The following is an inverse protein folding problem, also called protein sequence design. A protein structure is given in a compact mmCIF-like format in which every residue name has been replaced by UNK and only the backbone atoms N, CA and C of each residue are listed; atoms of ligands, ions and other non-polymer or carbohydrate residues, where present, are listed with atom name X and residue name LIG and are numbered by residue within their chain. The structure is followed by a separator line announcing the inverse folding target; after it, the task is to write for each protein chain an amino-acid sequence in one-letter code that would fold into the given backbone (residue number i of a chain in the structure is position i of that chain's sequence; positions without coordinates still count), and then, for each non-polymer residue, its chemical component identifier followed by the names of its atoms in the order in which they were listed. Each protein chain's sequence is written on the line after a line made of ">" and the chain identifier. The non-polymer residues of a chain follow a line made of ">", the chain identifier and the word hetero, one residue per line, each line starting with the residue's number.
data_IF_226499697802
#
_entry.id   IF_226499697802
#
_cell.length_a   1.000
_cell.length_b   1.000
_cell.length_c   1.000
_cell.angle_alpha   90.00
_cell.angle_beta   90.00
_cell.angle_gamma   90.00
#
_symmetry.space_group_name_H-M   'P 1'
#
loop_
_entity.id
_entity.type
_entity.pdbx_description
1 polymer ?
#
# COMPACT_ATOMS: atom_id res chain seq x y z
N UNK A 1 134.19 13.37 51.82
CA UNK A 1 133.78 14.93 53.03
C UNK A 1 132.39 15.43 52.20
N UNK A 2 131.20 14.78 53.33
CA UNK A 2 130.24 14.41 54.31
C UNK A 2 129.44 14.32 54.41
N UNK A 3 128.90 13.19 54.17
CA UNK A 3 128.00 12.56 54.19
C UNK A 3 126.71 12.89 55.75
N UNK A 4 125.67 14.29 55.38
CA UNK A 4 124.99 14.64 56.59
C UNK A 4 124.23 13.76 57.11
N UNK A 5 124.72 12.80 57.89
CA UNK A 5 123.90 11.97 59.14
C UNK A 5 122.42 12.45 59.58
N UNK A 6 122.11 13.32 58.87
CA UNK A 6 120.79 13.79 59.31
C UNK A 6 119.57 12.96 59.03
N UNK A 7 119.65 12.51 57.95
CA UNK A 7 118.79 11.88 56.86
C UNK A 7 118.17 10.26 57.48
N UNK A 8 119.45 9.73 58.12
CA UNK A 8 119.32 8.13 58.74
C UNK A 8 118.92 7.92 59.71
N UNK A 9 118.58 9.10 61.06
CA UNK A 9 118.24 9.07 62.52
C UNK A 9 117.38 8.96 62.99
N UNK A 10 115.72 10.14 61.42
CA UNK A 10 114.19 10.23 61.62
C UNK A 10 113.59 8.97 61.11
N UNK A 11 114.56 7.79 60.79
CA UNK A 11 114.01 6.65 60.22
C UNK A 11 114.24 5.55 61.21
N UNK A 12 114.37 5.93 62.45
CA UNK A 12 114.65 5.22 63.49
C UNK A 12 113.32 6.05 65.12
N UNK A 13 112.14 6.09 64.56
CA UNK A 13 111.50 6.47 65.23
C UNK A 13 110.14 5.11 65.24
N UNK A 14 110.62 4.15 65.18
CA UNK A 14 109.78 2.82 65.82
C UNK A 14 109.04 2.71 66.93
N UNK A 15 108.12 3.45 66.98
CA UNK A 15 106.95 3.84 68.04
C UNK A 15 106.44 2.31 68.17
N UNK A 16 107.36 1.54 68.78
CA UNK A 16 106.50 0.61 69.50
C UNK A 16 105.61 0.53 70.17
N UNK A 17 104.44 0.62 69.48
CA UNK A 17 102.74 0.36 69.67
C UNK A 17 102.49 -1.07 68.99
N UNK A 18 102.47 -2.07 70.04
CA UNK A 18 102.09 -3.50 69.16
C UNK A 18 100.82 -2.88 69.56
N UNK A 19 100.20 -2.26 68.33
CA UNK A 19 98.22 -2.28 68.19
C UNK A 19 98.26 -4.26 67.38
N UNK A 20 98.13 -4.52 68.55
CA UNK A 20 97.29 -6.21 68.28
C UNK A 20 95.67 -5.09 67.70
N UNK A 21 95.51 -5.30 66.87
CA UNK A 21 94.79 -5.79 65.70
C UNK A 21 93.98 -6.66 66.55
N UNK A 22 93.51 -6.67 67.39
CA UNK A 22 92.34 -7.46 68.39
C UNK A 22 91.06 -7.43 67.32
N UNK A 23 91.17 -8.30 65.95
CA UNK A 23 90.46 -7.93 65.28
C UNK A 23 89.17 -9.02 66.12
N UNK A 24 87.86 -8.06 66.54
CA UNK A 24 86.93 -9.17 67.03
C UNK A 24 86.35 -10.11 65.99
N UNK A 25 86.26 -11.06 66.01
CA UNK A 25 85.49 -12.44 65.24
C UNK A 25 84.28 -11.64 64.51
N UNK A 26 83.65 -10.77 65.25
CA UNK A 26 82.60 -10.29 64.96
C UNK A 26 82.81 -9.51 63.59
N UNK A 27 83.85 -9.03 63.14
CA UNK A 27 84.15 -8.25 61.64
C UNK A 27 84.29 -9.03 60.84
N UNK A 28 84.61 -10.72 60.89
CA UNK A 28 84.82 -11.74 60.48
C UNK A 28 83.35 -12.55 59.48
N UNK A 29 82.51 -12.31 60.76
CA UNK A 29 81.24 -12.83 60.77
C UNK A 29 80.19 -11.21 59.89
N UNK A 30 80.61 -10.24 60.22
CA UNK A 30 79.89 -8.64 59.45
C UNK A 30 80.61 -8.91 57.82
N UNK A 31 81.40 -9.33 57.15
CA UNK A 31 82.24 -9.46 56.13
C UNK A 31 81.79 -10.98 55.51
N UNK A 32 81.62 -11.75 56.27
CA UNK A 32 80.38 -13.05 55.60
C UNK A 32 79.49 -12.77 55.19
N UNK A 33 78.50 -11.88 56.01
CA UNK A 33 76.96 -11.50 56.15
C UNK A 33 76.81 -10.55 55.11
N UNK A 34 77.66 -9.76 54.65
CA UNK A 34 77.68 -8.74 53.59
C UNK A 34 78.18 -9.56 52.15
N UNK A 35 79.20 -10.23 52.51
CA UNK A 35 79.38 -11.29 51.16
C UNK A 35 77.98 -12.13 50.81
N UNK A 36 77.98 -12.57 51.60
CA UNK A 36 76.76 -13.74 51.63
C UNK A 36 75.17 -12.69 51.17
N UNK A 37 75.07 -11.83 51.28
CA UNK A 37 73.81 -10.83 50.90
C UNK A 37 74.40 -10.61 49.43
N UNK A 38 75.47 -9.74 49.23
CA UNK A 38 75.95 -9.58 47.86
C UNK A 38 75.84 -10.69 46.52
N UNK A 39 76.46 -11.83 47.02
CA UNK A 39 76.30 -12.86 46.22
C UNK A 39 74.87 -13.34 45.86
N UNK A 40 73.87 -13.15 47.09
CA UNK A 40 72.66 -13.49 46.68
C UNK A 40 71.59 -12.45 46.00
N UNK A 41 71.95 -10.80 46.29
CA UNK A 41 71.38 -9.85 45.10
C UNK A 41 71.73 -10.56 43.68
N UNK A 42 73.19 -10.73 43.15
CA UNK A 42 73.77 -11.20 42.09
C UNK A 42 72.88 -12.45 41.55
N UNK A 43 72.57 -13.65 42.46
CA UNK A 43 71.70 -14.64 41.87
C UNK A 43 70.62 -14.02 42.12
N UNK A 44 69.72 -13.51 42.28
CA UNK A 44 68.62 -12.98 42.16
C UNK A 44 68.38 -11.74 40.80
N UNK A 45 69.01 -10.97 40.58
CA UNK A 45 69.38 -10.20 39.57
C UNK A 45 69.52 -11.32 38.04
N UNK A 46 71.03 -12.54 38.43
CA UNK A 46 70.44 -13.26 37.11
C UNK A 46 69.15 -14.29 36.82
N UNK A 47 68.67 -14.52 37.92
CA UNK A 47 67.04 -15.16 37.62
C UNK A 47 66.25 -14.17 37.51
N UNK A 48 66.53 -12.91 37.58
CA UNK A 48 65.55 -11.94 37.05
C UNK A 48 65.33 -11.86 35.78
N UNK A 49 65.18 -12.39 34.74
CA UNK A 49 64.80 -11.91 33.64
C UNK A 49 63.40 -11.26 33.46
N UNK A 50 63.85 -9.58 32.78
CA UNK A 50 63.02 -8.73 32.65
C UNK A 50 62.76 -9.46 31.52
N UNK A 51 61.42 -10.19 31.98
CA UNK A 51 60.17 -10.42 30.44
C UNK A 51 59.86 -9.15 30.16
N UNK A 52 60.41 -8.97 29.08
CA UNK A 52 60.03 -7.71 27.81
C UNK A 52 58.75 -7.68 27.53
N UNK A 53 57.45 -7.92 27.80
CA UNK A 53 56.21 -7.36 27.56
C UNK A 53 56.41 -6.41 26.45
N UNK A 54 56.84 -6.91 25.21
CA UNK A 54 56.76 -6.48 23.93
C UNK A 54 54.92 -6.85 23.57
N UNK A 55 54.02 -5.50 24.10
CA UNK A 55 52.73 -5.27 23.80
C UNK A 55 52.86 -5.36 22.12
N UNK A 56 52.63 -6.45 21.29
CA UNK A 56 52.15 -7.01 19.62
C UNK A 56 51.36 -5.95 19.68
N UNK A 57 51.44 -4.45 19.05
CA UNK A 57 49.93 -3.59 18.85
C UNK A 57 49.57 -4.42 17.39
N UNK A 58 48.94 -5.50 17.33
CA UNK A 58 48.68 -6.03 15.77
C UNK A 58 47.07 -5.84 15.99
N UNK A 59 46.56 -5.08 14.52
CA UNK A 59 45.12 -4.80 14.57
C UNK A 59 44.90 -6.31 13.14
N UNK A 60 44.01 -6.58 13.64
CA UNK A 60 43.49 -7.17 12.45
C UNK A 60 42.67 -6.95 11.51
N UNK A 61 43.70 -6.58 9.72
CA UNK A 61 43.22 -6.08 8.96
C UNK A 61 42.63 -7.26 8.01
N UNK A 62 41.49 -6.53 7.42
CA UNK A 62 40.60 -7.25 6.51
C UNK A 62 41.03 -8.10 5.35
N UNK A 63 41.70 -9.35 5.09
CA UNK A 63 42.41 -9.16 3.97
C UNK A 63 41.82 -9.18 2.61
N UNK A 64 40.32 -9.02 2.66
CA UNK A 64 39.47 -9.12 1.40
C UNK A 64 39.12 -7.85 1.30
N UNK A 65 39.50 -6.93 2.26
CA UNK A 65 38.61 -5.05 2.06
C UNK A 65 37.38 -5.15 2.65
N UNK A 66 36.68 -3.92 2.87
CA UNK A 66 35.56 -3.84 3.56
C UNK A 66 34.63 -3.25 2.25
N UNK A 67 33.36 -3.66 2.11
CA UNK A 67 33.09 -3.04 1.62
C UNK A 67 31.48 -2.43 2.71
N UNK A 68 30.90 -0.67 1.96
CA UNK A 68 30.22 -0.67 2.21
C UNK A 68 28.97 -0.74 1.98
N UNK A 69 27.71 -1.48 2.48
CA UNK A 69 26.56 -1.37 1.61
C UNK A 69 26.01 0.13 1.62
N UNK A 70 25.45 -0.13 0.55
CA UNK A 70 24.01 1.76 0.04
C UNK A 70 23.04 1.29 0.00
N UNK A 71 22.03 1.75 0.73
CA UNK A 71 20.86 1.16 0.01
C UNK A 71 20.41 2.10 -0.93
N UNK A 72 19.53 1.56 -2.20
CA UNK A 72 19.56 2.33 -3.58
C UNK A 72 18.64 3.43 -3.69
N UNK A 73 17.66 3.75 -2.41
CA UNK A 73 16.53 4.36 -1.88
C UNK A 73 16.57 4.85 -0.49
N UNK A 74 16.22 6.15 -0.18
CA UNK A 74 16.40 6.63 1.02
C UNK A 74 14.93 6.55 1.87
N UNK A 75 14.97 5.67 2.71
CA UNK A 75 13.36 5.31 3.67
C UNK A 75 13.70 5.35 4.96
N UNK A 76 13.00 4.63 5.86
CA UNK A 76 12.72 4.70 7.41
C UNK A 76 13.28 2.78 7.44
N UNK A 77 14.47 2.86 8.52
CA UNK A 77 14.98 1.62 8.42
C UNK A 77 13.89 0.82 9.63
N UNK A 78 13.09 0.12 9.13
CA UNK A 78 11.77 -0.72 9.66
C UNK A 78 12.62 -1.72 10.79
N UNK A 79 13.13 -2.95 10.00
CA UNK A 79 13.97 -3.88 10.88
C UNK A 79 15.56 -4.25 10.51
N UNK A 80 15.68 -4.58 11.49
CA UNK A 80 17.26 -4.94 11.12
C UNK A 80 17.20 -6.54 11.75
N UNK A 81 17.90 -7.66 11.23
CA UNK A 81 17.72 -8.55 11.42
C UNK A 81 19.23 -9.49 11.63
N UNK A 82 20.11 -8.52 11.07
CA UNK A 82 21.74 -8.93 11.54
C UNK A 82 22.63 -8.35 12.90
N UNK A 83 23.20 -8.97 13.43
CA UNK A 83 24.17 -7.87 14.54
C UNK A 83 25.62 -8.37 14.09
N UNK A 84 26.46 -7.40 15.05
CA UNK A 84 27.88 -7.10 14.48
C UNK A 84 28.42 -8.85 14.90
N UNK A 85 29.75 -8.99 13.98
CA UNK A 85 30.14 -10.18 13.54
C UNK A 85 29.04 -11.31 13.43
N UNK A 86 27.87 -11.66 12.89
CA UNK A 86 27.56 -12.34 12.24
C UNK A 86 27.91 -12.37 10.73
N UNK A 87 28.13 -13.85 10.65
CA UNK A 87 28.20 -14.75 9.16
C UNK A 87 27.04 -14.26 8.58
N UNK A 88 26.86 -13.98 7.47
CA UNK A 88 25.16 -13.55 6.11
C UNK A 88 26.46 -14.47 4.63
N UNK A 89 25.37 -15.48 4.94
CA UNK A 89 25.11 -15.80 3.07
C UNK A 89 24.68 -14.76 1.99
N UNK A 90 25.08 -15.50 0.68
CA UNK A 90 24.74 -14.27 0.07
C UNK A 90 23.15 -14.60 -0.30
N UNK A 91 22.65 -13.22 -0.42
CA UNK A 91 20.83 -13.02 -0.95
C UNK A 91 20.23 -13.34 0.45
N UNK A 92 20.72 -13.24 1.84
CA UNK A 92 20.46 -13.60 2.99
C UNK A 92 20.30 -11.80 3.13
N UNK A 93 18.41 -11.84 3.76
CA UNK A 93 17.97 -10.35 3.97
C UNK A 93 18.29 -10.11 5.68
N UNK A 94 19.29 -8.54 5.43
CA UNK A 94 19.59 -8.32 6.49
C UNK A 94 19.28 -7.21 7.02
N UNK A 95 18.30 -6.15 6.38
CA UNK A 95 17.31 -5.09 6.63
C UNK A 95 16.08 -4.81 6.09
N UNK A 96 14.79 -4.95 6.27
CA UNK A 96 13.64 -4.04 6.25
C UNK A 96 13.61 -2.75 5.67
N UNK A 97 13.33 -2.00 5.08
CA UNK A 97 13.36 -0.54 4.76
C UNK A 97 12.03 -0.20 4.42
N UNK A 98 10.85 0.68 4.80
CA UNK A 98 9.86 1.14 4.65
C UNK A 98 10.06 2.34 3.96
N UNK A 99 9.93 2.40 2.71
CA UNK A 99 10.04 3.61 1.70
C UNK A 99 8.97 4.68 2.49
N UNK A 100 9.04 5.91 3.10
CA UNK A 100 8.27 6.98 3.79
C UNK A 100 7.88 7.92 2.33
N UNK A 101 8.73 7.90 1.02
CA UNK A 101 7.64 8.63 0.02
C UNK A 101 6.41 8.31 -0.19
N UNK A 102 6.18 7.12 0.48
CA UNK A 102 4.38 6.92 0.10
C UNK A 102 3.82 7.57 0.87
N UNK A 103 4.12 7.71 2.08
CA UNK A 103 3.29 8.47 3.38
C UNK A 103 2.74 9.96 2.76
N UNK A 104 3.01 10.69 2.46
CA UNK A 104 2.49 12.44 2.04
C UNK A 104 1.98 12.07 1.06
N UNK A 105 2.98 11.70 -0.17
CA UNK A 105 2.16 11.52 -2.27
C UNK A 105 1.29 10.17 -2.14
N UNK A 106 1.53 9.04 -1.64
CA UNK A 106 1.29 8.14 -1.89
C UNK A 106 -0.07 7.93 -1.35
N UNK A 107 -0.23 8.03 -0.15
CA UNK A 107 -1.44 7.97 0.69
C UNK A 107 -2.92 8.47 0.03
N UNK A 108 -2.33 10.03 -0.14
CA UNK A 108 -2.91 10.69 -0.58
C UNK A 108 -3.36 10.78 -2.03
N UNK A 109 -2.78 10.05 -2.91
CA UNK A 109 -3.07 9.66 -4.12
C UNK A 109 -4.04 8.29 -4.22
N UNK A 110 -3.71 7.54 -3.39
CA UNK A 110 -4.65 6.33 -2.94
C UNK A 110 -5.77 6.32 -2.38
N UNK A 111 -6.08 7.50 -1.53
CA UNK A 111 -6.83 7.87 -1.07
C UNK A 111 -8.44 8.66 -1.33
N UNK A 112 -7.43 9.18 -2.89
CA UNK A 112 -8.15 10.29 -4.19
C UNK A 112 -9.03 9.15 -5.04
N UNK A 113 -8.19 8.33 -5.27
CA UNK A 113 -8.54 7.20 -6.06
C UNK A 113 -9.80 6.36 -5.42
N UNK A 114 -9.40 5.98 -4.04
CA UNK A 114 -10.36 5.32 -3.41
C UNK A 114 -11.80 6.39 -3.73
N UNK A 115 -11.56 7.71 -2.90
CA UNK A 115 -12.77 8.53 -2.85
C UNK A 115 -14.00 8.66 -4.51
N UNK A 116 -12.75 9.13 -5.59
CA UNK A 116 -12.82 8.72 -6.81
C UNK A 116 -13.79 7.51 -7.07
N UNK A 117 -13.52 6.47 -6.73
CA UNK A 117 -14.27 4.94 -7.26
C UNK A 117 -15.74 5.28 -6.49
N UNK A 118 -15.36 5.56 -5.33
CA UNK A 118 -16.81 5.86 -4.57
C UNK A 118 -17.71 6.59 -5.13
N UNK A 119 -17.17 8.12 -5.51
CA UNK A 119 -18.27 8.93 -6.26
C UNK A 119 -18.77 8.19 -7.65
N UNK A 120 -17.77 7.47 -8.10
CA UNK A 120 -18.14 6.98 -9.60
C UNK A 120 -19.02 6.01 -9.57
N UNK A 121 -19.33 4.72 -7.98
CA UNK A 121 -19.90 3.97 -8.12
C UNK A 121 -21.39 4.57 -7.46
N UNK A 122 -21.45 5.76 -6.81
CA UNK A 122 -22.73 6.37 -6.10
C UNK A 122 -23.49 6.65 -7.39
N UNK A 123 -22.59 7.33 -8.67
CA UNK A 123 -23.26 8.17 -9.55
C UNK A 123 -23.52 7.25 -10.11
N UNK A 124 -23.22 5.68 -10.51
CA UNK A 124 -23.84 4.54 -11.13
C UNK A 124 -24.85 3.92 -10.42
N UNK A 125 -25.00 4.25 -9.36
CA UNK A 125 -26.05 3.48 -8.49
C UNK A 125 -27.57 4.54 -8.56
N UNK A 126 -27.05 5.89 -8.52
CA UNK A 126 -27.90 7.10 -9.13
C UNK A 126 -28.58 6.82 -10.44
N UNK A 127 -27.83 6.66 -11.25
CA UNK A 127 -28.08 6.56 -12.91
C UNK A 127 -28.55 4.97 -12.83
N UNK A 128 -28.66 4.31 -12.48
CA UNK A 128 -29.34 2.85 -12.40
C UNK A 128 -30.66 2.74 -11.73
N UNK A 129 -31.04 3.57 -10.37
CA UNK A 129 -32.33 3.97 -10.23
C UNK A 129 -32.89 4.94 -10.88
N UNK A 130 -32.61 6.37 -11.62
CA UNK A 130 -33.30 6.78 -12.42
C UNK A 130 -33.13 6.12 -13.53
N UNK A 131 -32.85 5.53 -14.05
CA UNK A 131 -33.11 4.30 -15.08
C UNK A 131 -34.37 3.71 -15.25
N UNK A 132 -34.20 2.93 -13.63
CA UNK A 132 -35.24 2.11 -13.62
C UNK A 132 -36.66 2.54 -13.41
N UNK A 133 -36.84 3.87 -12.49
CA UNK A 133 -38.18 4.60 -12.78
C UNK A 133 -38.68 4.86 -13.82
N UNK A 134 -37.62 5.42 -14.75
CA UNK A 134 -37.91 6.07 -16.28
C UNK A 134 -38.70 4.99 -17.09
N UNK A 135 -38.01 3.61 -17.19
CA UNK A 135 -38.51 2.18 -17.69
C UNK A 135 -40.00 1.84 -17.19
N UNK A 136 -40.10 1.89 -16.06
CA UNK A 136 -41.26 1.65 -15.22
C UNK A 136 -42.65 2.56 -15.90
N UNK A 137 -42.13 4.06 -16.28
CA UNK A 137 -43.26 5.18 -16.06
C UNK A 137 -43.58 4.91 -18.07
N UNK A 138 -42.29 4.84 -18.79
CA UNK A 138 -42.53 4.25 -19.89
C UNK A 138 -43.46 3.22 -20.10
N UNK A 139 -43.04 2.23 -19.64
CA UNK A 139 -44.55 0.92 -20.23
C UNK A 139 -45.52 1.21 -19.27
N UNK A 140 -45.58 2.16 -17.94
CA UNK A 140 -47.29 2.59 -17.17
C UNK A 140 -47.64 3.24 -18.42
N UNK A 141 -46.84 4.10 -19.33
CA UNK A 141 -47.45 4.88 -20.48
C UNK A 141 -47.64 4.31 -21.89
N UNK A 142 -47.10 3.13 -22.12
CA UNK A 142 -47.59 2.49 -23.48
C UNK A 142 -49.01 1.65 -23.00
N UNK A 143 -48.59 0.85 -21.51
CA UNK A 143 -50.14 -0.12 -21.48
C UNK A 143 -51.12 1.15 -21.16
N UNK A 144 -51.11 2.17 -21.05
CA UNK A 144 -52.37 3.23 -21.01
C UNK A 144 -52.54 3.41 -22.13
N UNK A 145 -52.16 3.96 -23.18
CA UNK A 145 -51.76 3.92 -24.71
C UNK A 145 -52.73 2.53 -25.32
N UNK A 146 -52.41 1.38 -25.07
CA UNK A 146 -53.19 0.62 -25.63
C UNK A 146 -54.51 0.70 -25.24
N UNK A 147 -54.70 0.89 -23.59
CA UNK A 147 -55.95 0.28 -23.14
C UNK A 147 -56.70 1.32 -24.05
N UNK A 148 -56.34 2.99 -24.13
CA UNK A 148 -56.77 4.05 -24.91
C UNK A 148 -57.49 3.06 -26.45
N UNK A 149 -56.71 3.12 -27.24
CA UNK A 149 -56.75 2.66 -28.49
C UNK A 149 -57.67 1.22 -28.18
N UNK A 150 -57.53 0.29 -27.36
CA UNK A 150 -58.61 -0.68 -27.23
C UNK A 150 -60.01 -0.24 -27.40
N UNK A 151 -60.28 0.96 -26.21
CA UNK A 151 -61.29 1.51 -25.73
C UNK A 151 -61.91 2.15 -27.02
N UNK A 152 -61.17 3.15 -27.84
CA UNK A 152 -61.14 3.59 -29.37
C UNK A 152 -61.95 2.82 -30.64
N UNK A 153 -61.00 1.36 -30.17
CA UNK A 153 -61.43 0.33 -31.24
C UNK A 153 -62.63 -0.32 -30.69
N UNK A 154 -63.30 -0.46 -29.58
CA UNK A 154 -64.20 -0.87 -29.12
C UNK A 154 -65.65 -0.12 -29.45
N UNK A 155 -65.07 1.38 -29.16
CA UNK A 155 -66.29 2.13 -29.96
C UNK A 155 -66.54 2.36 -31.11
N UNK A 156 -65.67 2.53 -31.73
CA UNK A 156 -65.30 2.32 -33.28
C UNK A 156 -66.46 1.13 -33.80
N UNK A 157 -66.09 -0.22 -33.28
CA UNK A 157 -66.94 -1.17 -33.85
C UNK A 157 -68.17 -1.58 -33.39
N UNK A 158 -68.46 -0.74 -32.16
CA UNK A 158 -70.24 -0.41 -31.68
C UNK A 158 -70.58 0.49 -32.58
N UNK A 159 -69.99 2.15 -33.14
CA UNK A 159 -70.59 2.49 -33.87
C UNK A 159 -70.72 2.17 -35.54
N UNK A 160 -69.92 1.53 -35.89
CA UNK A 160 -69.86 0.58 -37.04
C UNK A 160 -70.88 -0.70 -36.99
N UNK A 161 -71.06 -1.57 -36.30
CA UNK A 161 -72.75 -2.26 -35.69
C UNK A 161 -73.75 -1.74 -35.73
N UNK A 162 -73.92 -0.58 -35.18
CA UNK A 162 -75.30 0.58 -35.20
C UNK A 162 -75.37 1.02 -36.51
N UNK A 163 -74.26 1.52 -37.07
CA UNK A 163 -74.25 2.00 -38.51
C UNK A 163 -75.01 0.89 -39.31
N UNK A 164 -74.52 -0.43 -39.61
CA UNK A 164 -75.07 -1.63 -40.06
C UNK A 164 -76.61 -2.28 -39.65
N UNK A 165 -76.90 -1.84 -38.89
CA UNK A 165 -78.21 -2.18 -38.18
C UNK A 165 -78.94 -0.67 -39.30
N UNK A 166 -78.66 0.08 -38.86
CA UNK A 166 -79.05 1.44 -39.59
C UNK A 166 -79.28 1.33 -40.77
N UNK A 167 -78.53 0.71 -41.53
CA UNK A 167 -78.37 0.92 -43.02
C UNK A 167 -79.58 -0.34 -43.44
N UNK A 168 -79.09 -1.21 -42.33
CA UNK A 168 -80.46 -2.81 -43.08
C UNK A 168 -81.64 -2.47 -42.47
N UNK A 169 -82.40 -1.47 -41.98
CA UNK A 169 -83.12 -0.99 -41.21
C UNK A 169 -84.11 -0.17 -42.59
N UNK A 170 -82.92 1.14 -43.08
CA UNK A 170 -83.52 1.57 -43.88
C UNK A 170 -83.65 1.02 -45.26
N UNK A 171 -83.26 -0.21 -45.72
CA UNK A 171 -82.89 -0.76 -46.70
C UNK A 171 -84.73 -1.41 -47.00
N UNK A 172 -84.96 -1.73 -45.67
CA UNK A 172 -86.10 -2.83 -45.50
C UNK A 172 -87.25 -1.60 -45.55
N UNK A 173 -87.19 -0.53 -45.18
CA UNK A 173 -88.21 0.38 -45.23
C UNK A 173 -88.46 0.90 -46.87
N UNK A 174 -87.51 0.99 -47.38
CA UNK A 174 -87.00 1.60 -48.48
C UNK A 174 -87.83 0.52 -49.47
N UNK A 175 -87.45 -0.95 -49.91
CA UNK A 175 -88.13 -1.86 -50.18
C UNK A 175 -89.35 -2.05 -50.02
N UNK A 176 -89.98 -2.22 -48.81
CA UNK A 176 -91.10 -1.74 -48.52
C UNK A 176 -92.43 -1.10 -48.73
N UNK A 177 -91.76 0.33 -48.81
CA UNK A 177 -92.45 1.69 -49.82
C UNK A 177 -92.83 1.50 -50.97
N UNK A 178 -91.21 0.70 -51.55
CA UNK A 178 -91.45 0.67 -52.86
C UNK A 178 -92.39 -0.45 -53.67
N UNK A 179 -92.58 -1.90 -52.97
CA UNK A 179 -93.59 -2.54 -52.74
C UNK A 179 -94.99 -2.19 -52.72
N UNK A 180 -95.33 -1.23 -52.03
CA UNK A 180 -96.61 -0.62 -51.26
C UNK A 180 -96.74 0.27 -52.65
N UNK A 181 -96.16 1.02 -52.92
CA UNK A 181 -96.37 2.26 -54.11
C UNK A 181 -96.42 1.48 -55.43
N UNK A 182 -96.12 0.62 -55.96
CA UNK A 182 -96.27 -0.50 -57.02
C UNK A 182 -97.51 -0.94 -56.94
N UNK A 183 -98.19 -0.95 -55.74
CA UNK A 183 -99.78 -1.73 -55.46
C UNK A 183 -100.48 -0.78 -55.86
N UNK A 184 -100.14 0.87 -55.52
CA UNK A 184 -100.60 2.14 -55.97
C UNK A 184 -101.21 2.97 -54.22
N UNK A 185 -100.69 2.15 -53.19
CA UNK A 185 -100.97 2.90 -51.99
C UNK A 185 -99.90 4.09 -51.39
N UNK A 186 -99.06 4.38 -52.19
CA UNK A 186 -98.27 5.12 -51.63
C UNK A 186 -97.83 6.34 -52.61
N UNK A 187 -98.06 7.73 -52.05
CA UNK A 187 -97.39 8.59 -53.03
C UNK A 187 -95.74 8.59 -53.66
N UNK A 188 -96.00 9.24 -54.58
CA UNK A 188 -94.24 9.19 -55.08
C UNK A 188 -92.90 9.81 -54.50
N UNK A 189 -94.07 11.07 -53.98
CA UNK A 189 -92.77 11.90 -52.75
C UNK A 189 -92.65 11.24 -51.96
N UNK A 190 -93.50 9.89 -50.87
CA UNK A 190 -92.89 9.73 -49.83
C UNK A 190 -91.90 8.18 -50.41
N UNK A 191 -91.35 8.13 -51.37
CA UNK A 191 -90.52 6.97 -51.79
C UNK A 191 -89.36 7.75 -52.38
N UNK A 192 -89.35 9.15 -52.82
CA UNK A 192 -88.19 9.91 -52.75
C UNK A 192 -87.66 10.41 -51.31
N UNK A 193 -88.47 10.48 -50.43
CA UNK A 193 -88.23 10.57 -49.42
C UNK A 193 -87.27 9.45 -48.29
N UNK A 194 -88.13 8.41 -48.97
CA UNK A 194 -87.18 7.17 -48.47
C UNK A 194 -85.80 6.92 -49.39
N UNK A 195 -85.71 7.09 -50.74
CA UNK A 195 -84.44 7.25 -51.34
C UNK A 195 -83.57 8.18 -50.50
N UNK A 196 -83.77 9.43 -49.92
CA UNK A 196 -83.04 10.26 -49.60
C UNK A 196 -82.33 9.85 -48.10
N UNK A 197 -83.25 9.56 -47.55
CA UNK A 197 -83.23 8.76 -46.09
C UNK A 197 -81.79 8.18 -46.28
N UNK A 198 -82.11 6.98 -46.71
CA UNK A 198 -80.91 5.69 -47.34
C UNK A 198 -79.61 6.61 -48.08
N UNK A 199 -79.85 7.61 -48.88
CA UNK A 199 -78.07 8.47 -49.41
C UNK A 199 -77.94 9.06 -48.29
N UNK A 200 -78.77 9.55 -47.03
CA UNK A 200 -77.72 10.19 -45.88
C UNK A 200 -77.31 9.49 -44.99
N UNK A 201 -77.66 8.25 -45.33
CA UNK A 201 -76.73 7.52 -44.10
C UNK A 201 -74.97 7.49 -45.14
N UNK A 202 -74.36 8.01 -44.64
CA UNK A 202 -72.73 7.93 -44.95
C UNK A 202 -72.04 6.61 -45.04
N UNK A 203 -71.89 6.09 -46.91
CA UNK A 203 -71.59 4.97 -46.86
C UNK A 203 -70.05 5.16 -46.60
N UNK A 204 -69.60 4.25 -45.69
CA UNK A 204 -68.31 3.77 -44.74
C UNK A 204 -67.95 3.09 -45.85
N UNK A 205 -67.32 3.65 -47.31
CA UNK A 205 -66.52 3.56 -48.45
C UNK A 205 -65.38 3.45 -47.74
N UNK A 206 -64.79 1.77 -47.29
CA UNK A 206 -63.47 2.00 -47.37
C UNK A 206 -62.45 2.21 -48.51
N UNK A 207 -62.28 3.31 -47.51
CA UNK A 207 -60.57 4.14 -48.09
C UNK A 207 -59.88 3.42 -47.42
N UNK A 208 -59.11 2.02 -47.71
CA UNK A 208 -58.28 1.11 -47.58
C UNK A 208 -57.88 1.17 -48.90
N UNK A 209 -56.40 2.75 -48.17
CA UNK A 209 -55.12 2.97 -49.03
C UNK A 209 -53.62 2.98 -47.77
#
# INVERSE_FOLDING_TARGET
>A
MLFRRQVLEAKKQTLTGRVVLIQPLSLYGTSAALFALFVLILFYLSQFELARKETVKGYLAPQKGVITLYFARSGVLNQLWVEEGLEITEGQPIARIQNSQGLTSGKERTTALIQETDTQLKMLEKKRTISDALFNKQTLTLQHQLERLNQSLSAINKAKKTNTIRLDLQTQLYEKRQTLSQDGYLSATALIEAQEALFRIPRSESNNR
#
